data_IF_527674680705
#
_entry.id   IF_527674680705
#
_cell.length_a   1.000
_cell.length_b   1.000
_cell.length_c   1.000
_cell.angle_alpha   90.00
_cell.angle_beta   90.00
_cell.angle_gamma   90.00
#
_symmetry.space_group_name_H-M   'P 1'
#
loop_
_entity.id
_entity.type
_entity.pdbx_description
1 polymer ?
#
# COMPACT_ATOMS: atom_id res chain seq x y z
N UNK A 1 13.47 15.50 14.90
CA UNK A 1 12.94 13.91 13.98
C UNK A 1 13.95 12.94 14.50
N UNK A 2 15.35 12.70 14.90
CA UNK A 2 15.94 11.50 15.11
C UNK A 2 15.48 11.18 16.09
N UNK A 3 14.90 11.52 16.97
CA UNK A 3 14.28 10.89 18.15
C UNK A 3 12.71 10.16 17.91
N UNK A 4 11.83 11.09 17.10
CA UNK A 4 10.55 10.53 16.21
C UNK A 4 11.10 9.35 15.67
N UNK A 5 11.61 8.65 14.77
CA UNK A 5 12.19 7.70 14.16
C UNK A 5 12.48 6.58 14.65
N UNK A 6 13.44 6.75 15.92
CA UNK A 6 13.79 6.01 16.81
C UNK A 6 12.70 5.38 17.72
N UNK A 7 11.45 6.16 18.47
CA UNK A 7 10.64 6.19 18.77
C UNK A 7 9.03 5.12 17.30
N UNK A 8 9.46 5.04 16.61
CA UNK A 8 8.83 4.77 15.56
C UNK A 8 9.13 3.12 15.39
N UNK A 9 10.54 3.09 15.72
CA UNK A 9 11.34 1.94 15.03
C UNK A 9 10.68 0.51 16.27
N UNK A 10 10.67 1.27 17.50
CA UNK A 10 10.23 0.74 18.67
C UNK A 10 9.16 0.41 19.00
N UNK A 11 8.25 1.41 18.37
CA UNK A 11 6.77 1.30 18.43
C UNK A 11 6.04 0.24 17.61
N UNK A 12 6.84 -0.25 15.98
CA UNK A 12 7.37 -1.11 14.90
C UNK A 12 7.59 -2.37 15.97
N UNK A 13 8.69 -2.55 16.11
CA UNK A 13 9.03 -3.74 16.79
C UNK A 13 7.71 -4.36 18.05
N UNK A 14 7.11 -3.79 18.87
CA UNK A 14 6.05 -3.87 19.67
C UNK A 14 4.78 -4.67 19.23
N UNK A 15 4.39 -3.37 17.97
CA UNK A 15 3.08 -4.06 17.13
C UNK A 15 3.59 -4.78 16.59
N UNK A 16 4.69 -4.69 15.80
CA UNK A 16 5.06 -6.18 14.42
C UNK A 16 4.40 -7.43 15.37
N UNK A 17 4.66 -7.80 16.49
CA UNK A 17 4.42 -9.20 17.16
C UNK A 17 2.96 -9.36 17.40
N UNK A 18 2.11 -8.33 16.99
CA UNK A 18 0.61 -8.22 16.95
C UNK A 18 0.33 -8.83 15.68
N UNK A 19 1.06 -8.41 14.76
CA UNK A 19 0.65 -8.53 13.38
C UNK A 19 1.07 -9.99 12.51
N UNK A 20 1.83 -9.92 13.05
CA UNK A 20 3.21 -11.24 12.32
C UNK A 20 2.82 -12.23 11.97
N UNK A 21 1.68 -12.93 12.93
CA UNK A 21 1.16 -14.03 12.58
C UNK A 21 -0.14 -13.91 12.01
N UNK A 22 -0.56 -13.12 11.36
CA UNK A 22 -1.48 -12.63 10.53
C UNK A 22 -1.08 -12.41 8.90
N UNK A 23 0.16 -11.53 8.93
CA UNK A 23 0.65 -11.02 7.79
C UNK A 23 2.29 -11.32 7.27
N UNK A 24 3.13 -12.04 8.38
CA UNK A 24 4.41 -12.08 8.35
C UNK A 24 5.17 -11.43 7.57
N UNK A 25 4.94 -10.02 7.10
CA UNK A 25 5.53 -9.15 6.12
C UNK A 25 5.67 -7.99 7.27
N UNK A 26 6.86 -7.28 6.84
CA UNK A 26 7.39 -6.04 7.42
C UNK A 26 6.12 -5.24 7.26
N UNK A 27 5.70 -4.25 8.24
CA UNK A 27 5.18 -3.40 8.37
C UNK A 27 6.13 -1.53 8.33
N UNK A 28 5.98 -1.30 7.01
CA UNK A 28 6.22 -0.11 6.69
C UNK A 28 6.17 1.38 7.29
N UNK A 29 6.97 2.13 7.66
CA UNK A 29 6.28 3.27 7.93
C UNK A 29 5.82 4.69 6.74
N UNK A 30 4.91 4.98 7.32
CA UNK A 30 4.72 6.07 6.47
C UNK A 30 5.04 7.32 6.85
N UNK A 31 5.67 8.21 6.32
CA UNK A 31 6.20 9.64 6.54
C UNK A 31 5.15 10.52 7.21
N UNK A 32 5.06 11.74 8.20
CA UNK A 32 4.63 12.65 8.95
C UNK A 32 3.26 12.18 9.72
N UNK A 33 3.02 11.10 10.13
CA UNK A 33 2.15 10.54 11.14
C UNK A 33 2.61 8.68 11.63
N UNK A 34 2.36 8.69 12.95
CA UNK A 34 3.05 7.36 13.25
C UNK A 34 1.69 6.58 13.86
N UNK A 35 0.35 6.53 13.83
CA UNK A 35 -0.52 5.79 13.84
C UNK A 35 -0.18 4.39 12.81
N UNK A 36 0.07 4.69 11.52
CA UNK A 36 -0.47 3.79 10.48
C UNK A 36 0.79 3.75 9.59
N UNK A 37 0.73 2.30 9.79
CA UNK A 37 2.17 2.03 8.86
C UNK A 37 1.53 0.90 7.77
N UNK A 38 1.89 0.39 6.98
CA UNK A 38 1.37 -0.42 5.98
C UNK A 38 2.43 -1.48 5.41
N UNK A 39 2.01 -2.46 4.49
CA UNK A 39 2.82 -3.44 3.74
C UNK A 39 2.22 -4.06 2.44
N UNK A 40 2.86 -4.32 1.66
CA UNK A 40 2.58 -4.56 0.18
C UNK A 40 3.07 -6.51 0.31
N UNK A 41 1.72 -7.16 -0.27
CA UNK A 41 2.64 -8.41 -0.05
C UNK A 41 3.13 -8.55 -1.55
N UNK A 42 3.98 -7.90 -2.57
CA UNK A 42 4.38 -7.65 -3.21
C UNK A 42 5.60 -6.27 -3.58
N UNK A 43 6.55 -6.33 -3.99
CA UNK A 43 7.76 -5.13 -3.98
C UNK A 43 7.77 -5.27 -5.62
N UNK A 44 7.43 -5.69 -6.65
CA UNK A 44 7.16 -6.23 -8.33
C UNK A 44 6.66 -4.03 -8.43
N UNK A 45 7.25 -3.01 -8.93
CA UNK A 45 7.09 -2.19 -9.67
C UNK A 45 6.56 -2.23 -11.15
N UNK A 46 5.92 -0.79 -11.45
CA UNK A 46 5.38 -0.73 -12.42
C UNK A 46 5.69 -1.26 -14.26
N UNK A 47 6.96 -1.38 -13.74
CA UNK A 47 8.24 -1.55 -15.13
C UNK A 47 8.00 -3.04 -15.32
N UNK A 48 8.10 -3.97 -14.31
CA UNK A 48 8.12 -5.44 -14.41
C UNK A 48 6.48 -6.01 -14.74
N UNK A 49 5.74 -5.10 -14.54
CA UNK A 49 4.22 -5.73 -14.71
C UNK A 49 3.98 -5.71 -16.15
N UNK A 50 4.68 -4.62 -16.84
CA UNK A 50 4.52 -4.84 -18.58
C UNK A 50 5.34 -6.44 -18.95
N UNK A 51 6.27 -6.83 -18.01
CA UNK A 51 6.83 -7.75 -18.68
C UNK A 51 5.83 -9.00 -18.38
N UNK A 52 5.60 -9.12 -17.13
CA UNK A 52 4.62 -10.41 -16.75
C UNK A 52 3.08 -10.31 -17.08
N UNK A 53 2.95 -9.06 -17.48
CA UNK A 53 1.45 -9.40 -18.93
C UNK A 53 1.59 -9.98 -20.10
N UNK A 54 3.13 -10.00 -20.41
CA UNK A 54 3.23 -10.35 -21.49
C UNK A 54 3.38 -12.03 -21.13
N UNK A 55 3.51 -12.32 -20.35
CA UNK A 55 3.84 -13.69 -19.92
C UNK A 55 2.91 -14.57 -19.58
N UNK A 56 1.53 -13.87 -19.64
CA UNK A 56 0.47 -14.45 -18.88
C UNK A 56 -0.16 -14.01 -18.02
N UNK A 57 0.25 -12.86 -17.47
CA UNK A 57 0.00 -12.47 -16.17
C UNK A 57 0.34 -12.53 -14.49
N UNK A 58 0.54 -11.71 -14.14
CA UNK A 58 0.87 -11.24 -12.72
C UNK A 58 -0.53 -11.58 -11.53
N UNK A 59 -0.07 -12.55 -10.28
CA UNK A 59 -0.79 -12.64 -9.62
C UNK A 59 -1.75 -11.73 -8.73
N UNK A 60 -0.80 -10.11 -8.57
CA UNK A 60 -1.53 -9.11 -8.30
C UNK A 60 -1.07 -9.16 -6.35
N UNK A 61 -1.17 -8.04 -6.03
CA UNK A 61 -0.63 -7.81 -4.65
C UNK A 61 -1.50 -7.45 -3.87
N UNK A 62 -1.53 -7.21 -2.41
CA UNK A 62 -2.26 -6.52 -1.21
C UNK A 62 -1.80 -5.41 -1.05
N UNK A 63 -2.29 -4.10 -0.61
CA UNK A 63 -1.99 -3.26 0.30
C UNK A 63 -2.71 -3.52 1.15
N UNK A 64 -2.02 -3.44 2.61
CA UNK A 64 -2.32 -3.48 4.11
C UNK A 64 -2.11 -2.67 4.66
N UNK A 65 -2.95 -1.43 5.70
CA UNK A 65 -2.78 -0.43 6.81
C UNK A 65 -3.01 -1.04 8.22
N UNK A 66 -2.32 -0.93 8.94
CA UNK A 66 -1.57 -1.63 10.47
C UNK A 66 -1.65 -0.03 11.01
N UNK A 67 -3.24 -0.44 11.94
CA UNK A 67 -3.31 0.59 12.97
C UNK A 67 -2.89 0.16 14.30
N UNK A 68 -1.53 1.05 14.89
CA UNK A 68 -1.08 0.79 15.80
C UNK A 68 -1.71 0.92 16.81
N UNK A 69 -2.45 1.78 17.28
CA UNK A 69 -3.49 2.07 18.17
C UNK A 69 -4.14 1.14 18.76
N UNK A 70 -5.26 0.33 17.06
CA UNK A 70 -5.88 -0.26 18.22
C UNK A 70 -5.86 -1.90 17.13
N UNK A 71 -4.54 -2.28 17.10
CA UNK A 71 -4.54 -3.38 16.33
C UNK A 71 -5.29 -3.52 14.94
N UNK A 72 -5.56 -3.12 14.37
CA UNK A 72 -6.36 -3.40 13.36
C UNK A 72 -5.94 -3.38 11.88
N UNK A 73 -6.13 -4.15 11.19
CA UNK A 73 -5.46 -4.14 9.83
C UNK A 73 -6.69 -4.34 8.46
N UNK A 74 -6.21 -3.03 8.20
CA UNK A 74 -7.72 -2.86 6.87
C UNK A 74 -6.54 -3.18 5.56
N UNK A 75 -7.33 -3.92 4.49
CA UNK A 75 -7.17 -3.89 3.20
C UNK A 75 -7.95 -3.38 2.37
N UNK A 76 -8.00 -2.43 2.05
CA UNK A 76 -9.04 -1.82 1.39
C UNK A 76 -9.53 -2.13 0.21
N UNK A 77 -8.49 -3.13 -0.86
CA UNK A 77 -8.87 -4.16 -1.85
C UNK A 77 -8.37 -5.52 -1.74
N UNK A 78 -9.27 -6.23 -2.50
CA UNK A 78 -9.29 -7.58 -2.26
C UNK A 78 -7.69 -7.78 -3.37
N UNK A 79 -7.56 -8.62 -3.17
CA UNK A 79 -5.98 -9.27 -4.38
C UNK A 79 -6.70 -9.56 -6.01
N UNK A 80 -6.16 -9.03 -6.90
CA UNK A 80 -6.57 -8.95 -8.22
C UNK A 80 -5.41 -9.40 -9.21
N UNK A 81 -5.88 -10.28 -9.97
CA UNK A 81 -4.94 -10.49 -10.99
C UNK A 81 -4.49 -9.39 -11.83
N UNK A 82 -3.22 -9.03 -12.22
CA UNK A 82 -2.58 -7.75 -12.61
C UNK A 82 -2.82 -6.43 -12.26
N UNK A 83 -3.17 -6.48 -10.69
CA UNK A 83 -3.23 -5.68 -10.25
C UNK A 83 -2.17 -5.18 -9.01
N UNK A 84 -1.43 -3.74 -9.00
CA UNK A 84 -0.71 -3.65 -7.73
C UNK A 84 -0.58 -2.08 -7.37
N UNK A 85 0.43 -1.86 -6.30
CA UNK A 85 -0.05 -0.77 -5.58
C UNK A 85 1.32 -0.11 -5.38
N UNK A 86 1.58 1.33 -5.67
CA UNK A 86 2.65 1.95 -5.16
C UNK A 86 2.55 2.48 -3.79
N UNK A 87 4.07 3.00 -3.13
CA UNK A 87 3.62 2.82 -1.71
C UNK A 87 3.27 4.14 -1.41
N UNK A 88 2.59 4.01 -0.49
CA UNK A 88 0.99 5.12 -0.07
C UNK A 88 2.59 6.53 0.70
N UNK A 89 1.99 7.59 0.83
CA UNK A 89 2.13 8.81 1.38
C UNK A 89 1.41 9.66 2.32
N UNK A 90 1.24 10.40 3.04
CA UNK A 90 0.72 10.83 3.54
C UNK A 90 0.74 12.15 3.96
N UNK A 91 -0.69 13.44 3.36
CA UNK A 91 -0.60 14.09 3.37
C UNK A 91 -2.11 14.83 3.18
N UNK A 92 -2.03 15.90 4.12
CA UNK A 92 -3.35 16.78 4.03
C UNK A 92 -4.30 15.69 4.91
N UNK A 93 -3.77 15.03 6.06
CA UNK A 93 -4.82 14.03 6.54
C UNK A 93 -5.11 12.96 6.18
N UNK A 94 -4.75 12.15 4.80
CA UNK A 94 -5.02 10.92 4.43
C UNK A 94 -3.86 10.72 3.50
N UNK A 95 -4.14 9.17 3.74
CA UNK A 95 -2.98 8.25 2.48
C UNK A 95 -3.29 8.48 1.03
N UNK A 96 -2.35 8.52 0.28
CA UNK A 96 -2.62 8.69 -1.06
C UNK A 96 -1.83 7.82 -1.72
N UNK A 97 -1.93 6.81 -2.39
CA UNK A 97 -1.69 5.69 -3.33
C UNK A 97 -1.77 5.35 -4.63
N UNK A 98 -0.89 4.78 -5.65
CA UNK A 98 -1.65 4.57 -6.96
C UNK A 98 -2.20 3.02 -6.98
N UNK A 99 -2.64 2.98 -7.73
CA UNK A 99 -3.32 1.81 -7.80
C UNK A 99 -2.74 1.30 -9.39
N UNK A 100 -2.32 0.21 -10.01
CA UNK A 100 -1.85 -0.26 -11.42
C UNK A 100 -2.91 -1.54 -11.43
N UNK A 101 -3.79 -1.01 -12.76
CA UNK A 101 -4.89 -2.46 -13.08
C UNK A 101 -4.42 -2.45 -14.74
N UNK A 102 -3.60 -3.43 -15.26
CA UNK A 102 -2.74 -3.87 -16.19
C UNK A 102 -4.37 -4.54 -16.84
N UNK A 103 -5.19 -5.20 -16.44
CA UNK A 103 -6.99 -5.67 -16.95
C UNK A 103 -7.34 -4.63 -17.43
N UNK A 104 -7.74 -3.17 -16.99
CA UNK A 104 -7.99 -2.48 -17.76
C UNK A 104 -7.78 -1.04 -18.28
N UNK A 105 -5.99 -1.33 -18.04
CA UNK A 105 -5.09 -0.24 -18.58
C UNK A 105 -4.93 0.78 -18.05
N UNK A 106 -5.07 0.98 -17.01
CA UNK A 106 -5.64 2.13 -15.65
C UNK A 106 -4.29 2.38 -14.63
N UNK A 107 -4.16 3.76 -13.93
CA UNK A 107 -3.60 3.78 -13.26
C UNK A 107 -4.26 4.84 -12.68
N UNK A 108 -5.07 4.72 -11.14
CA UNK A 108 -5.22 5.66 -10.16
C UNK A 108 -4.58 5.86 -9.12
N UNK A 109 -5.15 7.17 -9.02
CA UNK A 109 -4.63 7.54 -7.52
C UNK A 109 -5.97 7.93 -6.74
N UNK A 110 -5.48 6.93 -5.38
CA UNK A 110 -6.55 6.93 -4.13
C UNK A 110 -6.40 8.10 -3.32
N UNK A 111 -7.38 8.35 -2.73
CA UNK A 111 -7.14 8.78 -0.95
C UNK A 111 -7.80 7.94 -0.15
N UNK A 112 -6.92 7.46 1.39
CA UNK A 112 -7.76 6.47 1.27
C UNK A 112 -7.27 7.37 3.06
N UNK A 113 -8.61 6.90 4.07
CA UNK A 113 -8.64 7.04 5.31
C UNK A 113 -9.11 5.50 5.87
N UNK A 114 -8.22 4.86 6.53
CA UNK A 114 -8.33 3.40 7.24
C UNK A 114 -9.71 3.36 7.61
N UNK A 115 -10.55 2.49 8.04
CA UNK A 115 -12.02 2.46 7.96
C UNK A 115 -13.01 2.83 7.64
N UNK A 116 -12.50 3.61 6.18
CA UNK A 116 -13.29 3.88 5.33
C UNK A 116 -13.21 3.66 3.67
N UNK A 117 -13.91 3.80 2.57
CA UNK A 117 -13.80 3.29 1.36
C UNK A 117 -12.75 4.44 0.37
N UNK A 118 -12.03 3.76 0.05
CA UNK A 118 -11.26 4.58 -0.79
C UNK A 118 -11.83 5.12 -1.82
N UNK A 119 -11.31 6.96 -1.85
CA UNK A 119 -12.00 7.82 -3.04
C UNK A 119 -10.70 7.81 -4.16
N UNK A 120 -11.17 7.73 -5.67
CA UNK A 120 -10.88 7.74 -6.73
C UNK A 120 -10.23 9.03 -6.92
N UNK A 121 -9.31 9.66 -7.24
CA UNK A 121 -8.76 10.88 -6.85
C UNK A 121 -9.09 11.43 -8.84
N UNK A 122 -7.91 10.79 -9.18
CA UNK A 122 -7.64 11.05 -10.81
C UNK A 122 -7.42 9.42 -11.47
N UNK A 123 -7.77 9.09 -12.91
CA UNK A 123 -7.53 7.62 -13.43
C UNK A 123 -6.81 8.73 -14.61
N UNK A 124 -5.55 7.85 -15.25
CA UNK A 124 -5.06 7.73 -16.44
C UNK A 124 -4.73 6.55 -16.98
N UNK A 125 -4.39 6.69 -18.68
CA UNK A 125 -3.39 5.31 -19.06
C UNK A 125 -2.80 5.01 -19.09
N UNK A 126 -2.60 3.63 -18.70
CA UNK A 126 -0.73 3.48 -18.57
C UNK A 126 -0.39 4.06 -19.62
N UNK A 127 -1.09 3.59 -21.03
CA UNK A 127 -0.31 4.37 -21.81
C UNK A 127 0.31 5.50 -22.25
N UNK A 128 -0.33 6.04 -21.42
CA UNK A 128 0.24 7.87 -21.32
C UNK A 128 0.77 8.13 -20.50
N UNK A 129 1.81 7.28 -20.07
CA UNK A 129 2.55 7.05 -18.64
C UNK A 129 4.34 7.56 -19.21
N UNK A 130 4.25 6.66 -20.31
CA UNK A 130 5.46 6.03 -20.74
C UNK A 130 6.13 7.39 -21.79
#
# INVERSE_FOLDING_TARGET
MGKSKFSYKKAIVIKLNRFEVVSGKYIEEISGQSRIGYSMSDTTDFYDMIEWSKKGGYQGSIISFYDYNNGKIYEPFQKQRNVLYGPPVYLKNSFWFLQGDYNSGKITLFRYLPDKIPELIIQFNIADVD
#
